data_IF_661748091454
#
_entry.id   IF_661748091454
#
_cell.length_a   1.000
_cell.length_b   1.000
_cell.length_c   1.000
_cell.angle_alpha   90.00
_cell.angle_beta   90.00
_cell.angle_gamma   90.00
#
_symmetry.space_group_name_H-M   'P 1'
#
loop_
_entity.id
_entity.type
_entity.pdbx_description
1 polymer ?
#
# COMPACT_ATOMS: atom_id res chain seq x y z
N UNK A 1 -29.82 -8.63 -9.17
CA UNK A 1 -29.05 -7.58 -9.73
C UNK A 1 -27.52 -8.76 -9.38
N UNK A 2 -26.70 -8.55 -9.93
CA UNK A 2 -25.48 -9.13 -10.19
C UNK A 2 -24.45 -8.51 -9.80
N UNK A 3 -24.20 -8.43 -8.15
CA UNK A 3 -22.97 -7.17 -8.12
C UNK A 3 -21.07 -7.67 -8.35
N UNK A 4 -20.89 -7.24 -9.83
CA UNK A 4 -20.01 -7.02 -10.72
C UNK A 4 -19.02 -5.84 -10.13
N UNK A 5 -19.03 -5.08 -8.92
CA UNK A 5 -17.88 -3.68 -8.82
C UNK A 5 -16.63 -4.33 -7.94
N UNK A 6 -16.20 -3.40 -8.12
CA UNK A 6 -14.53 -3.23 -7.25
C UNK A 6 -15.11 -2.09 -6.06
N UNK A 7 -14.15 -2.58 -4.75
CA UNK A 7 -13.72 -1.30 -3.99
C UNK A 7 -12.74 -1.16 -3.90
N UNK A 8 -11.92 0.12 -3.99
CA UNK A 8 -10.70 0.19 -4.23
C UNK A 8 -10.70 1.11 -3.25
N UNK A 9 -9.00 1.00 -2.86
CA UNK A 9 -8.25 2.21 -1.78
C UNK A 9 -8.35 3.49 -2.90
N UNK A 10 -8.41 4.52 -2.04
CA UNK A 10 -7.90 5.76 -2.92
C UNK A 10 -7.10 6.55 -1.81
N UNK A 11 -5.68 6.91 -2.20
CA UNK A 11 -5.04 7.51 -1.10
C UNK A 11 -4.33 8.46 -1.61
N UNK A 12 -3.57 9.40 -0.81
CA UNK A 12 -3.04 10.67 -1.77
C UNK A 12 -1.72 10.63 -1.91
N UNK A 13 -1.44 11.18 -3.33
CA UNK A 13 0.43 11.28 -3.36
C UNK A 13 0.18 12.95 -3.57
N UNK A 14 1.38 13.15 -3.07
CA UNK A 14 2.22 14.50 -2.90
C UNK A 14 2.87 14.61 -4.09
N UNK A 15 3.23 13.45 -4.95
CA UNK A 15 3.84 13.55 -6.06
C UNK A 15 3.43 12.28 -6.76
N UNK A 16 2.65 11.80 -7.94
CA UNK A 16 2.49 10.60 -8.27
C UNK A 16 3.38 10.02 -9.01
N UNK A 17 4.55 10.76 -9.69
CA UNK A 17 5.76 10.20 -10.36
C UNK A 17 6.25 9.52 -9.43
N UNK A 18 6.99 9.66 -8.49
CA UNK A 18 7.40 9.21 -7.08
C UNK A 18 6.99 8.38 -6.11
N UNK A 19 5.73 8.23 -6.31
CA UNK A 19 4.48 7.31 -5.81
C UNK A 19 4.55 6.17 -6.51
N UNK A 20 4.37 6.18 -7.86
CA UNK A 20 4.33 4.82 -8.58
C UNK A 20 6.03 4.59 -8.72
N UNK A 21 6.82 5.11 -8.82
CA UNK A 21 8.30 4.88 -8.45
C UNK A 21 8.16 3.87 -7.05
N UNK A 22 7.77 4.31 -5.76
CA UNK A 22 7.50 3.70 -4.70
C UNK A 22 7.04 2.49 -4.86
N UNK A 23 5.83 2.39 -5.23
CA UNK A 23 4.72 0.79 -5.76
C UNK A 23 5.64 -0.12 -6.53
N UNK A 24 5.82 1.03 -7.79
CA UNK A 24 6.52 -0.70 -8.57
C UNK A 24 7.87 -1.33 -7.67
N UNK A 25 8.70 -0.28 -6.77
CA UNK A 25 9.71 -1.53 -6.34
C UNK A 25 8.92 -2.33 -5.28
N UNK A 26 7.54 -2.34 -5.06
CA UNK A 26 6.83 -3.36 -4.46
C UNK A 26 6.17 -4.06 -5.06
N UNK A 27 6.50 -4.07 -6.74
CA UNK A 27 5.82 -5.00 -7.63
C UNK A 27 4.49 -4.98 -8.35
N UNK A 28 3.91 -3.50 -7.89
CA UNK A 28 3.21 -2.93 -8.98
C UNK A 28 2.96 -2.53 -10.22
N UNK A 29 1.99 -2.78 -10.86
CA UNK A 29 2.12 -2.29 -12.16
C UNK A 29 1.69 -0.87 -12.43
N UNK A 30 2.07 0.24 -13.24
CA UNK A 30 1.13 1.08 -13.36
C UNK A 30 0.23 1.30 -14.66
N UNK A 31 -1.45 1.32 -14.13
CA UNK A 31 -2.50 0.90 -14.96
C UNK A 31 -2.64 2.49 -15.60
N UNK A 32 -2.72 3.27 -15.13
CA UNK A 32 -2.99 4.24 -15.52
C UNK A 32 -2.96 5.78 -14.58
N UNK A 33 -2.32 6.79 -15.35
CA UNK A 33 -1.64 7.97 -14.79
C UNK A 33 -2.22 9.05 -15.63
N UNK A 34 -3.06 9.57 -14.79
CA UNK A 34 -3.15 11.81 -15.06
C UNK A 34 -2.52 12.45 -14.48
N UNK A 35 -2.62 13.73 -14.72
CA UNK A 35 -2.18 14.78 -13.80
C UNK A 35 -2.47 14.91 -12.14
N UNK A 36 -3.83 14.43 -12.37
CA UNK A 36 -4.90 14.14 -10.82
C UNK A 36 -5.00 12.88 -10.07
N UNK A 37 -4.77 11.74 -11.34
CA UNK A 37 -5.08 10.65 -11.02
C UNK A 37 -4.22 9.42 -11.24
N UNK A 38 -3.97 8.44 -10.42
CA UNK A 38 -3.13 7.02 -10.63
C UNK A 38 -3.79 6.28 -10.13
N UNK A 39 -4.13 4.47 -11.06
CA UNK A 39 -4.13 3.66 -10.48
C UNK A 39 -2.60 2.64 -10.69
N UNK A 40 -2.53 1.80 -9.63
CA UNK A 40 -1.13 0.64 -9.66
C UNK A 40 -2.18 -0.71 -8.83
N UNK A 41 -1.27 -2.00 -10.13
CA UNK A 41 -2.11 -3.07 -9.48
C UNK A 41 -1.09 -4.13 -9.40
N UNK A 42 -1.18 -4.87 -8.51
CA UNK A 42 -0.56 -5.68 -8.04
C UNK A 42 -1.47 -7.15 -7.92
N UNK A 43 -1.49 -8.46 -9.13
CA UNK A 43 -2.16 -9.43 -9.06
C UNK A 43 -3.90 -8.59 -9.21
N UNK A 44 -4.84 -9.33 -7.77
CA UNK A 44 -5.93 -8.69 -7.52
C UNK A 44 -6.21 -7.23 -6.63
N UNK A 45 -5.14 -6.59 -6.47
CA UNK A 45 -4.62 -5.76 -5.66
C UNK A 45 -4.56 -4.58 -6.35
N UNK A 46 -5.52 -3.34 -6.03
CA UNK A 46 -5.54 -2.28 -6.75
C UNK A 46 -6.23 -0.79 -5.91
N UNK A 47 -5.04 -0.37 -6.36
CA UNK A 47 -5.07 1.30 -5.81
C UNK A 47 -5.00 2.06 -6.19
N UNK A 48 -5.83 3.00 -5.92
CA UNK A 48 -5.80 4.57 -7.03
C UNK A 48 -5.02 5.72 -5.97
N UNK A 49 -4.79 6.52 -6.41
CA UNK A 49 -4.15 7.83 -6.25
C UNK A 49 -4.64 9.27 -6.59
N UNK A 50 -4.89 10.22 -5.64
CA UNK A 50 -5.11 11.40 -6.13
C UNK A 50 -4.00 12.34 -5.57
N UNK A 51 -4.12 13.03 -6.17
CA UNK A 51 -2.51 14.17 -6.32
C UNK A 51 -3.01 15.33 -5.42
N UNK A 52 -2.22 15.22 -4.28
CA UNK A 52 -2.34 16.44 -3.14
C UNK A 52 -0.94 16.37 -2.55
N UNK A 53 -0.54 17.95 -3.07
CA UNK A 53 0.77 18.21 -3.45
C UNK A 53 1.47 18.94 -2.04
N UNK A 54 0.07 19.63 -1.08
CA UNK A 54 0.30 20.07 0.08
C UNK A 54 0.37 19.10 1.54
N UNK A 55 0.26 17.74 1.36
CA UNK A 55 -0.18 16.74 2.06
C UNK A 55 1.38 16.68 2.60
N UNK A 56 1.13 16.72 4.43
CA UNK A 56 2.09 17.36 5.57
C UNK A 56 2.33 14.99 5.75
N UNK A 57 2.97 14.57 5.16
CA UNK A 57 2.87 12.75 5.07
C UNK A 57 3.35 12.69 7.10
N UNK A 58 3.96 13.38 7.43
CA UNK A 58 3.84 13.18 9.22
C UNK A 58 2.67 12.93 9.96
N UNK A 59 1.49 14.00 9.19
CA UNK A 59 0.13 14.07 9.92
C UNK A 59 -0.92 13.77 8.67
N UNK A 60 -0.76 12.52 7.76
CA UNK A 60 -1.48 11.44 7.34
C UNK A 60 -2.03 10.79 7.54
N UNK A 61 -3.60 10.84 7.87
CA UNK A 61 -4.23 9.46 8.56
C UNK A 61 -5.21 8.35 7.44
N UNK A 62 -4.66 8.91 6.29
CA UNK A 62 -4.67 7.71 5.16
C UNK A 62 -3.90 6.03 5.59
N UNK A 63 -5.15 5.07 5.57
CA UNK A 63 -4.71 3.95 5.43
C UNK A 63 -5.40 3.16 4.32
N UNK A 64 -5.35 1.79 4.14
CA UNK A 64 -5.95 0.48 3.21
C UNK A 64 -4.68 -0.86 3.94
N UNK A 65 -6.34 -1.42 3.90
CA UNK A 65 -5.76 -2.97 4.39
C UNK A 65 -5.53 -4.01 3.32
N UNK A 66 -4.76 -4.83 3.19
CA UNK A 66 -4.21 -5.74 2.28
C UNK A 66 -4.52 -7.07 2.91
N UNK A 67 -5.73 -7.82 2.80
CA UNK A 67 -5.70 -9.28 3.18
C UNK A 67 -5.12 -10.37 2.28
N UNK A 68 -4.31 -11.31 3.18
CA UNK A 68 -4.09 -12.18 2.45
C UNK A 68 -3.94 -13.45 3.21
N UNK A 69 -4.09 -14.60 2.61
CA UNK A 69 -4.17 -15.81 3.66
C UNK A 69 -2.90 -16.35 4.21
N UNK A 70 -1.66 -15.93 3.32
CA UNK A 70 -0.67 -16.21 4.33
C UNK A 70 0.41 -14.89 4.67
N UNK A 71 0.88 -14.19 5.03
CA UNK A 71 1.37 -13.42 5.54
C UNK A 71 2.89 -13.48 5.17
N UNK A 72 3.79 -14.55 5.49
CA UNK A 72 5.32 -14.40 5.67
C UNK A 72 5.63 -14.47 4.56
N UNK A 73 5.18 -15.18 3.09
CA UNK A 73 5.57 -14.59 1.76
C UNK A 73 5.73 -13.49 1.15
N UNK A 74 4.45 -12.57 1.81
CA UNK A 74 4.51 -11.42 1.82
C UNK A 74 5.48 -10.50 2.25
N UNK A 75 5.59 -10.47 3.48
CA UNK A 75 6.83 -10.16 4.48
C UNK A 75 7.67 -10.08 3.81
N UNK A 76 8.40 -11.26 3.53
CA UNK A 76 9.62 -11.75 2.87
C UNK A 76 9.99 -11.43 1.41
N UNK A 77 8.67 -11.36 0.65
CA UNK A 77 8.86 -10.86 -0.81
C UNK A 77 9.12 -8.79 -0.52
N UNK A 78 8.64 -8.19 0.59
CA UNK A 78 8.43 -7.00 0.31
C UNK A 78 9.63 -6.31 1.47
N UNK A 79 10.38 -7.32 1.78
CA UNK A 79 11.62 -6.77 2.85
C UNK A 79 13.24 -7.04 1.59
N UNK A 80 12.66 -7.18 0.40
CA UNK A 80 14.09 -7.55 -0.29
C UNK A 80 13.89 -6.11 -1.01
N UNK A 81 12.52 -5.05 -0.84
CA UNK A 81 12.88 -3.98 -1.40
C UNK A 81 13.63 -2.98 -0.86
N UNK A 82 14.99 -2.26 -1.43
CA UNK A 82 15.70 -1.36 -1.09
C UNK A 82 15.07 -0.10 -0.45
N UNK A 83 14.85 -0.24 0.69
CA UNK A 83 14.03 0.63 1.84
C UNK A 83 15.26 2.07 2.24
N UNK A 84 16.37 2.19 1.90
CA UNK A 84 16.96 3.03 2.00
C UNK A 84 16.75 4.23 0.63
N UNK A 85 16.29 3.84 -0.35
CA UNK A 85 16.07 4.70 -1.61
C UNK A 85 15.09 5.99 -1.00
N UNK A 86 14.47 5.43 -0.29
CA UNK A 86 12.81 6.17 0.20
C UNK A 86 12.92 6.58 1.56
N UNK A 87 13.58 8.19 1.89
CA UNK A 87 13.14 8.48 3.15
C UNK A 87 12.18 8.32 4.27
N UNK A 88 11.70 8.41 3.68
CA UNK A 88 10.31 8.38 5.11
C UNK A 88 9.51 7.05 5.32
N UNK A 89 9.63 6.24 4.00
CA UNK A 89 9.10 5.33 4.13
C UNK A 89 9.76 4.07 5.17
N UNK A 90 8.99 2.90 5.17
CA UNK A 90 8.93 1.80 6.06
C UNK A 90 8.53 0.76 6.22
N UNK A 91 8.88 -0.22 6.68
CA UNK A 91 8.23 -1.71 7.03
C UNK A 91 8.30 -2.27 8.45
N UNK A 92 7.54 -2.46 9.12
CA UNK A 92 7.18 -2.99 10.38
C UNK A 92 7.05 -4.48 10.28
N UNK A 93 8.29 -5.08 11.44
CA UNK A 93 8.23 -6.17 11.55
C UNK A 93 6.59 -7.21 11.85
N UNK A 94 6.41 -8.71 11.26
CA UNK A 94 5.42 -9.15 11.81
C UNK A 94 5.18 -9.17 13.22
N UNK A 95 3.55 -8.64 13.69
CA UNK A 95 3.19 -8.51 14.95
C UNK A 95 2.03 -9.75 15.06
N UNK A 96 1.85 -10.47 16.35
CA UNK A 96 0.83 -11.31 15.99
C UNK A 96 -0.26 -11.05 17.76
N UNK A 97 -1.04 -11.12 17.09
CA UNK A 97 -2.53 -10.59 17.63
C UNK A 97 -3.18 -11.62 17.69
N UNK A 98 -4.24 -11.30 19.10
CA UNK A 98 -5.14 -13.12 19.30
C UNK A 98 -5.88 -13.43 17.48
N UNK A 99 -6.11 -12.48 16.75
CA UNK A 99 -7.07 -13.01 15.91
C UNK A 99 -6.10 -12.68 14.71
N UNK A 100 -5.53 -11.91 14.47
CA UNK A 100 -4.24 -11.47 13.43
C UNK A 100 -3.36 -11.94 13.46
N UNK A 101 -2.45 -11.89 12.20
CA UNK A 101 -0.92 -11.97 12.44
C UNK A 101 -0.91 -10.48 11.26
N UNK A 102 0.09 -9.35 11.69
CA UNK A 102 0.11 -8.04 10.60
C UNK A 102 1.43 -7.53 10.86
N UNK A 103 1.59 -7.13 9.66
CA UNK A 103 2.53 -5.87 9.46
C UNK A 103 2.28 -5.05 8.63
N UNK A 104 3.44 -3.50 8.88
CA UNK A 104 2.77 -2.35 7.97
C UNK A 104 3.82 -1.74 7.02
N UNK A 105 3.29 -1.18 6.13
CA UNK A 105 4.09 -0.35 5.13
C UNK A 105 3.94 1.16 5.17
N UNK A 106 4.67 1.72 5.70
CA UNK A 106 4.04 3.27 5.54
C UNK A 106 4.52 3.93 4.06
N UNK A 107 4.08 4.45 3.58
CA UNK A 107 4.60 4.57 1.79
C UNK A 107 5.06 5.97 1.76
N UNK A 108 5.64 6.96 0.93
CA UNK A 108 6.32 8.46 1.40
C UNK A 108 5.51 9.33 1.38
N UNK A 109 4.39 9.12 1.26
CA UNK A 109 3.19 10.18 1.68
C UNK A 109 2.70 9.80 3.04
N UNK A 110 2.91 9.07 4.01
CA UNK A 110 2.45 9.10 5.32
C UNK A 110 1.08 8.10 5.71
N UNK A 111 0.93 7.20 4.09
CA UNK A 111 -0.46 6.24 4.16
C UNK A 111 0.15 5.11 4.63
N UNK A 112 -0.74 4.61 5.58
CA UNK A 112 -0.24 3.30 6.10
C UNK A 112 -1.23 2.19 5.48
N UNK A 113 -0.07 1.43 4.99
CA UNK A 113 -0.55 -0.09 4.09
C UNK A 113 -0.56 -1.15 5.29
N UNK A 114 -1.77 -1.69 6.03
CA UNK A 114 -1.72 -2.67 6.91
C UNK A 114 -2.25 -4.40 6.33
N UNK A 115 -0.97 -5.04 6.02
CA UNK A 115 -1.19 -6.45 5.42
C UNK A 115 -1.29 -7.65 6.57
N UNK A 116 -2.83 -7.78 6.52
CA UNK A 116 -3.12 -8.92 7.80
C UNK A 116 -3.66 -9.87 7.22
N UNK A 117 -3.65 -11.09 8.04
CA UNK A 117 -3.89 -12.63 7.83
C UNK A 117 -4.70 -12.94 8.87
N UNK A 118 -5.80 -13.29 8.60
CA UNK A 118 -6.77 -13.23 10.00
C UNK A 118 -6.21 -14.56 10.02
N UNK A 119 -5.99 -15.06 11.70
CA UNK A 119 -6.17 -16.41 12.60
C UNK A 119 -6.94 -16.84 12.74
N UNK A 120 -7.99 -16.43 12.46
CA UNK A 120 -9.71 -16.86 13.35
C UNK A 120 -10.45 -17.60 12.12
N UNK A 121 -11.19 -18.37 12.13
CA UNK A 121 -12.00 -19.19 11.10
C UNK A 121 -13.65 -18.56 11.31
#
# INVERSE_FOLDING_TARGET
MKFEGQITANLPAIELACTASFYQSLGFDLVYQSPEWMIMRLGEMTLEFFHHPHLDPNSSWHSACIRVAEIQSYYEYWSKVNWSLWESARMTDIQDFDEIRQFCIINPNGSLLRCIQVTIE
#
